data_IF_706884733211
#
_entry.id   IF_706884733211
#
_cell.length_a   1.000
_cell.length_b   1.000
_cell.length_c   1.000
_cell.angle_alpha   90.00
_cell.angle_beta   90.00
_cell.angle_gamma   90.00
#
_symmetry.space_group_name_H-M   'P 1'
#
loop_
_entity.id
_entity.type
_entity.pdbx_description
1 polymer ?
#
# COMPACT_ATOMS: atom_id res chain seq x y z
N UNK A 1 27.36 -7.35 4.85
CA UNK A 1 26.19 -8.27 5.62
C UNK A 1 25.19 -7.11 5.40
N UNK A 2 23.74 -6.72 4.89
CA UNK A 2 23.16 -6.16 5.32
C UNK A 2 22.49 -6.40 6.06
N UNK A 3 22.07 -5.78 7.23
CA UNK A 3 20.67 -6.24 8.19
C UNK A 3 19.48 -6.29 8.23
N UNK A 4 18.92 -7.12 7.93
CA UNK A 4 17.56 -7.41 7.37
C UNK A 4 16.47 -7.52 8.74
N UNK A 5 15.71 -6.74 9.02
CA UNK A 5 14.74 -7.03 10.26
C UNK A 5 13.76 -7.58 9.69
N UNK A 6 13.19 -8.85 9.83
CA UNK A 6 11.66 -9.16 9.32
C UNK A 6 10.65 -9.15 10.40
N UNK A 7 9.57 -8.50 10.53
CA UNK A 7 8.40 -8.18 10.94
C UNK A 7 7.19 -8.87 10.55
N UNK A 8 6.39 -9.51 11.01
CA UNK A 8 5.05 -9.78 10.52
C UNK A 8 4.11 -8.75 10.85
N UNK A 9 2.86 -8.56 10.00
CA UNK A 9 2.15 -8.01 9.91
C UNK A 9 1.18 -7.01 11.35
N UNK A 10 1.15 -8.64 11.95
CA UNK A 10 0.59 -8.31 13.43
C UNK A 10 1.48 -7.57 14.17
N UNK A 11 2.83 -7.68 14.09
CA UNK A 11 3.40 -7.13 14.86
C UNK A 11 4.29 -5.59 15.08
N UNK A 12 3.61 -5.03 14.27
CA UNK A 12 4.24 -3.64 13.29
C UNK A 12 4.07 -3.05 14.12
N UNK A 13 4.14 -2.99 15.21
CA UNK A 13 4.36 -2.19 17.15
C UNK A 13 5.68 -2.46 17.56
N UNK A 14 6.22 -3.45 17.04
CA UNK A 14 7.77 -4.15 17.42
C UNK A 14 8.62 -3.30 16.84
N UNK A 15 8.27 -2.81 15.78
CA UNK A 15 9.43 -2.21 15.12
C UNK A 15 9.11 -0.48 15.08
N UNK A 16 8.16 0.08 16.25
CA UNK A 16 7.67 1.58 16.35
C UNK A 16 8.87 1.87 17.19
N UNK A 17 9.62 3.55 16.84
CA UNK A 17 11.01 4.32 17.53
C UNK A 17 12.18 3.67 17.23
N UNK A 18 12.09 2.45 15.62
CA UNK A 18 13.47 2.27 15.09
C UNK A 18 13.11 3.43 13.62
N UNK A 19 14.65 3.15 13.23
CA UNK A 19 14.26 4.02 12.12
C UNK A 19 15.08 3.13 11.12
N UNK A 20 14.33 3.08 9.62
CA UNK A 20 15.45 1.94 8.97
C UNK A 20 15.50 2.76 6.88
N UNK A 21 16.71 2.34 6.96
CA UNK A 21 16.91 3.79 5.24
C UNK A 21 15.86 2.57 4.17
N UNK A 22 15.63 1.46 4.50
CA UNK A 22 14.66 0.69 3.25
C UNK A 22 13.13 0.05 4.16
N UNK A 23 11.71 0.32 4.12
CA UNK A 23 10.47 -0.58 4.10
C UNK A 23 10.36 -1.42 2.45
N UNK A 24 10.38 -3.02 2.81
CA UNK A 24 9.74 -3.69 1.75
C UNK A 24 8.56 -4.61 2.62
N UNK A 25 7.05 -3.93 1.53
CA UNK A 25 5.66 -4.46 1.70
C UNK A 25 5.85 -5.82 0.57
N UNK A 26 5.81 -6.72 1.21
CA UNK A 26 5.68 -8.42 0.29
C UNK A 26 4.31 -8.28 -0.31
N UNK A 27 3.16 -7.99 0.84
CA UNK A 27 1.62 -8.12 -0.05
C UNK A 27 1.02 -6.87 0.55
N UNK A 28 0.40 -6.89 -1.14
CA UNK A 28 -0.39 -5.46 -0.55
C UNK A 28 -1.80 -5.15 -0.62
N UNK A 29 -1.94 -6.78 -0.58
CA UNK A 29 -3.44 -7.25 -0.32
C UNK A 29 -3.65 -7.18 1.13
N UNK A 30 -3.23 -7.32 1.96
CA UNK A 30 -3.39 -6.85 3.02
C UNK A 30 -2.98 -6.20 4.16
N UNK A 31 -2.60 -4.84 2.67
CA UNK A 31 -2.09 -3.49 3.99
C UNK A 31 -3.50 -2.83 4.63
N UNK A 32 -3.33 -2.65 5.62
CA UNK A 32 -4.19 -1.05 6.30
C UNK A 32 -3.43 -0.36 6.42
N UNK A 33 -4.50 0.69 6.67
CA UNK A 33 -3.50 2.20 6.18
C UNK A 33 -3.53 2.58 7.56
N UNK A 34 -3.38 1.91 8.63
CA UNK A 34 -2.57 1.78 10.00
C UNK A 34 -1.30 1.55 10.07
N UNK A 35 -1.55 -0.36 9.46
CA UNK A 35 0.08 -0.95 9.19
C UNK A 35 1.31 -0.18 8.13
N UNK A 36 0.37 0.50 7.15
CA UNK A 36 1.06 1.18 6.21
C UNK A 36 1.81 2.94 7.08
N UNK A 37 1.12 3.33 7.77
CA UNK A 37 1.64 4.78 8.43
C UNK A 37 2.56 4.23 9.24
N UNK A 38 2.15 3.30 10.42
CA UNK A 38 3.33 2.78 10.99
C UNK A 38 4.88 2.47 10.90
N UNK A 39 4.62 1.64 9.80
CA UNK A 39 5.76 1.32 8.91
C UNK A 39 6.76 2.34 8.09
N UNK A 40 5.76 3.21 7.46
CA UNK A 40 6.29 3.95 6.76
C UNK A 40 7.02 5.03 7.88
N UNK A 41 6.32 5.97 8.63
CA UNK A 41 6.69 6.55 10.05
C UNK A 41 8.29 6.16 10.74
N UNK A 42 9.21 4.53 10.26
CA UNK A 42 9.77 4.16 10.62
C UNK A 42 11.23 4.60 9.66
N UNK A 43 10.60 4.91 8.39
CA UNK A 43 11.81 5.12 7.61
C UNK A 43 12.28 6.56 7.53
N UNK A 44 13.52 6.82 7.57
CA UNK A 44 14.44 8.01 7.26
C UNK A 44 13.74 9.03 6.48
N UNK A 45 14.26 10.24 6.45
CA UNK A 45 14.35 11.00 5.78
C UNK A 45 15.72 10.58 4.17
N UNK A 46 14.98 10.41 3.10
CA UNK A 46 15.41 10.26 1.74
C UNK A 46 15.75 8.21 2.03
N UNK A 47 14.74 7.72 2.80
CA UNK A 47 15.33 6.37 2.76
C UNK A 47 14.12 5.76 1.43
N UNK A 48 13.66 4.39 1.14
CA UNK A 48 13.10 3.89 0.48
C UNK A 48 12.11 3.06 0.57
N UNK A 49 10.59 2.97 0.19
CA UNK A 49 9.43 2.24 0.23
C UNK A 49 9.60 1.43 -0.85
N UNK A 50 9.82 0.11 -0.79
CA UNK A 50 9.57 -0.72 -1.77
C UNK A 50 7.78 -1.76 -1.52
N UNK A 51 6.96 -1.73 -2.64
CA UNK A 51 5.56 -2.20 -2.36
C UNK A 51 5.58 -3.49 -3.34
N UNK A 52 5.65 -4.95 -3.11
CA UNK A 52 5.94 -5.82 -3.76
C UNK A 52 3.81 -5.98 -4.64
N UNK A 53 3.78 -6.78 -5.47
CA UNK A 53 2.46 -6.66 -5.86
C UNK A 53 2.25 -8.03 -6.90
N UNK A 54 2.02 -9.18 -5.77
CA UNK A 54 1.08 -10.62 -6.42
C UNK A 54 0.56 -11.07 -7.68
N UNK A 55 -0.57 -10.28 -7.86
CA UNK A 55 -1.49 -10.26 -8.38
C UNK A 55 -2.01 -9.50 -9.85
N UNK A 56 -1.99 -10.23 -10.86
CA UNK A 56 -2.37 -9.92 -11.91
C UNK A 56 -3.99 -8.93 -12.17
N UNK A 57 -4.37 -9.23 -10.81
CA UNK A 57 -5.61 -8.38 -10.74
C UNK A 57 -5.08 -7.33 -10.01
N UNK A 58 -4.43 -7.21 -9.05
CA UNK A 58 -4.15 -5.86 -8.78
C UNK A 58 -3.57 -4.96 -9.82
N UNK A 59 -2.88 -5.16 -10.44
CA UNK A 59 -2.25 -4.96 -12.27
C UNK A 59 -3.62 -4.20 -13.07
N UNK A 60 -4.44 -5.34 -13.25
CA UNK A 60 -5.84 -4.66 -13.69
C UNK A 60 -6.84 -3.61 -13.43
N UNK A 61 -7.11 -4.19 -11.95
CA UNK A 61 -7.46 -2.89 -10.89
C UNK A 61 -6.37 -1.82 -11.28
N UNK A 62 -5.58 -1.72 -11.30
CA UNK A 62 -4.26 -0.38 -11.67
C UNK A 62 -5.18 -0.07 -12.93
N UNK A 63 -4.68 -0.81 -14.29
CA UNK A 63 -5.24 -0.04 -15.50
C UNK A 63 -6.99 0.59 -15.37
N UNK A 64 -7.81 -0.42 -14.90
CA UNK A 64 -9.07 -0.47 -14.70
C UNK A 64 -9.65 0.88 -13.95
N UNK A 65 -8.82 1.13 -13.29
CA UNK A 65 -8.73 2.08 -12.00
C UNK A 65 -8.40 3.74 -12.70
N UNK A 66 -7.71 3.77 -13.65
CA UNK A 66 -7.32 4.89 -14.50
C UNK A 66 -8.42 5.39 -15.29
N UNK A 67 -9.12 4.37 -15.81
CA UNK A 67 -10.31 4.09 -17.20
C UNK A 67 -11.52 4.27 -16.48
N UNK A 68 -11.92 3.90 -15.62
CA UNK A 68 -12.78 4.14 -14.50
C UNK A 68 -13.03 5.04 -13.68
N UNK A 69 -11.98 5.85 -13.18
CA UNK A 69 -11.70 7.36 -12.84
C UNK A 69 -12.98 8.44 -13.34
N UNK A 70 -12.52 8.07 -15.15
CA UNK A 70 -13.33 8.91 -16.19
C UNK A 70 -14.87 8.86 -16.18
N UNK A 71 -15.00 7.37 -15.31
CA UNK A 71 -16.51 6.92 -15.81
C UNK A 71 -17.27 6.75 -14.02
N UNK A 72 -16.73 6.77 -13.26
CA UNK A 72 -17.01 6.88 -12.01
C UNK A 72 -17.04 8.55 -11.36
N UNK A 73 -17.04 9.24 -12.02
CA UNK A 73 -17.46 10.95 -12.04
C UNK A 73 -19.19 10.70 -11.83
N UNK A 74 -19.59 9.45 -12.54
CA UNK A 74 -21.11 9.34 -12.78
C UNK A 74 -21.63 7.96 -12.24
N UNK A 75 -21.84 7.58 -11.23
CA UNK A 75 -23.04 7.12 -10.58
C UNK A 75 -22.32 6.40 -9.10
N UNK A 76 -23.23 6.21 -8.38
CA UNK A 76 -22.89 5.79 -6.61
C UNK A 76 -24.50 4.93 -6.84
N UNK A 77 -23.85 3.66 -6.71
CA UNK A 77 -24.56 2.47 -6.22
C UNK A 77 -23.68 1.19 -6.44
N UNK A 78 -23.23 0.82 -5.50
CA UNK A 78 -23.23 -1.22 -5.38
C UNK A 78 -23.10 -1.64 -4.04
N UNK A 79 -23.33 -2.40 -3.58
CA UNK A 79 -23.23 -2.76 -2.47
C UNK A 79 -22.99 -3.86 -1.78
N UNK A 80 -21.30 -4.04 -2.54
CA UNK A 80 -20.38 -4.79 -2.06
C UNK A 80 -19.26 -4.33 -1.28
N UNK A 81 -18.60 -5.04 -0.74
CA UNK A 81 -17.52 -4.64 0.68
C UNK A 81 -16.22 -5.12 -0.40
N UNK A 82 -16.13 -3.77 -0.93
CA UNK A 82 -14.50 -3.89 -1.82
C UNK A 82 -13.76 -2.96 -1.04
N UNK A 83 -12.69 -3.87 -1.04
CA UNK A 83 -11.35 -2.39 -0.50
C UNK A 83 -11.22 -1.63 -0.81
N UNK A 84 -11.81 -0.54 -0.94
CA UNK A 84 -11.75 1.17 -1.98
C UNK A 84 -10.54 1.67 -1.38
N UNK A 85 -9.79 1.30 -0.02
CA UNK A 85 -8.30 1.91 0.19
C UNK A 85 -7.23 1.28 -0.54
N UNK A 86 -6.94 0.20 -0.68
CA UNK A 86 -6.43 -0.28 -1.86
C UNK A 86 -5.96 0.51 -3.17
N UNK A 87 -7.71 0.85 -3.73
CA UNK A 87 -7.65 1.67 -5.11
C UNK A 87 -7.08 2.86 -4.78
N UNK A 88 -7.89 3.88 -4.12
CA UNK A 88 -7.76 5.26 -3.57
C UNK A 88 -6.10 5.08 -3.57
N UNK A 89 -5.61 4.25 -2.53
CA UNK A 89 -4.08 4.38 -2.76
C UNK A 89 -3.26 4.37 -3.86
N UNK A 90 -3.25 3.60 -4.68
CA UNK A 90 -2.92 3.39 -5.80
C UNK A 90 -3.09 4.51 -6.93
N UNK A 91 -4.54 4.71 -6.84
CA UNK A 91 -4.20 6.36 -7.61
C UNK A 91 -3.73 7.16 -6.87
N UNK A 92 -3.66 7.88 -5.57
CA UNK A 92 -2.54 8.48 -4.79
C UNK A 92 -1.36 8.35 -5.18
N UNK A 93 -0.71 7.21 -5.42
CA UNK A 93 1.02 7.08 -6.13
C UNK A 93 0.73 7.58 -7.55
N UNK A 94 -0.32 7.56 -8.32
CA UNK A 94 -0.32 7.55 -10.02
C UNK A 94 0.05 8.94 -10.07
N UNK A 95 -1.20 10.08 -8.95
CA UNK A 95 -0.50 11.32 -8.98
C UNK A 95 0.78 12.10 -8.36
N UNK A 96 1.45 10.81 -8.06
CA UNK A 96 3.03 11.60 -7.52
C UNK A 96 3.36 11.80 -9.39
#
# INVERSE_FOLDING_TARGET
MTKIRYCYYNETQNILGNTYGMLVLQDFEALTPNLLARTIETIEGGGIVVLLMKTVNSLRQLYTIAMDVHNRYRTESHTEIVARFNERFILSLAKL
#
